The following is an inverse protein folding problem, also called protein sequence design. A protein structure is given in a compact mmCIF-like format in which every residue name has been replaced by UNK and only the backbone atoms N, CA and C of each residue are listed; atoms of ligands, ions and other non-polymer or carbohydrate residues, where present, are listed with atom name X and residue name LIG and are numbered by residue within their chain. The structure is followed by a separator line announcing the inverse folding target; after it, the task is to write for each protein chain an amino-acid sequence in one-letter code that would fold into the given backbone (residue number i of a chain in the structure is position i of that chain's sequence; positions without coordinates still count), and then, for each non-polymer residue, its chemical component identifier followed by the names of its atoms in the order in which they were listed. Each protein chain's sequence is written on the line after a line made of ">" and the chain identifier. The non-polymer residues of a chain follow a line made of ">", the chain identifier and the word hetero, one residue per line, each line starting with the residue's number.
data_IF_851807748600
#
_entry.id   IF_851807748600
#
_cell.length_a   1.000
_cell.length_b   1.000
_cell.length_c   1.000
_cell.angle_alpha   90.00
_cell.angle_beta   90.00
_cell.angle_gamma   90.00
#
_symmetry.space_group_name_H-M   'P 1'
#
loop_
_entity.id
_entity.type
_entity.pdbx_description
1 polymer ?
#
# COMPACT_ATOMS: atom_id res chain seq x y z
N UNK A 1 -3.20 12.00 36.05
CA UNK A 1 -4.06 13.31 36.29
C UNK A 1 -4.33 13.93 35.21
N UNK A 2 -5.10 13.05 33.87
CA UNK A 2 -5.35 13.61 32.76
C UNK A 2 -6.02 15.34 32.42
N UNK A 3 -4.63 16.08 32.32
CA UNK A 3 -5.27 17.60 31.94
C UNK A 3 -6.24 16.89 30.84
N UNK A 4 -7.25 17.62 30.37
CA UNK A 4 -8.35 17.53 29.72
C UNK A 4 -7.89 18.97 29.18
N UNK A 5 -7.15 18.37 27.99
CA UNK A 5 -6.62 20.10 26.96
C UNK A 5 -8.22 20.31 26.77
N UNK A 6 -8.21 22.28 27.31
CA UNK A 6 -9.22 22.78 27.05
C UNK A 6 -9.09 23.12 25.01
N UNK A 7 -10.74 23.37 24.60
CA UNK A 7 -10.78 23.38 23.56
C UNK A 7 -10.33 24.55 22.63
N UNK A 8 -9.65 25.81 23.21
CA UNK A 8 -9.09 26.54 22.31
C UNK A 8 -7.27 25.89 22.21
N UNK A 9 -6.96 25.22 23.39
CA UNK A 9 -5.56 24.53 23.17
C UNK A 9 -5.29 23.58 22.35
N UNK A 10 -6.15 22.76 22.02
CA UNK A 10 -6.46 21.93 20.65
C UNK A 10 -6.28 22.68 19.35
N UNK A 11 -7.06 23.77 18.80
CA UNK A 11 -7.18 24.73 18.01
C UNK A 11 -6.09 25.46 17.92
N UNK A 12 -5.63 26.01 18.80
CA UNK A 12 -3.94 26.42 19.16
C UNK A 12 -3.21 25.87 17.97
N UNK A 13 -3.44 24.61 18.78
CA UNK A 13 -2.42 22.97 18.38
C UNK A 13 -2.15 23.42 16.99
N UNK A 14 -3.11 23.08 15.78
CA UNK A 14 -3.54 22.44 15.06
C UNK A 14 -3.14 23.48 13.67
N UNK A 15 -3.35 24.74 13.71
CA UNK A 15 -2.89 26.00 13.12
C UNK A 15 -1.52 25.70 13.13
N UNK A 16 -0.87 25.26 14.23
CA UNK A 16 0.70 25.39 14.12
C UNK A 16 1.15 24.61 13.04
N UNK A 17 0.47 23.41 13.05
CA UNK A 17 0.43 22.03 12.17
C UNK A 17 0.30 22.40 10.72
N UNK A 18 -0.40 22.86 10.31
CA UNK A 18 -1.06 23.32 9.05
C UNK A 18 -0.10 24.62 8.87
N UNK A 19 0.21 25.47 9.69
CA UNK A 19 1.19 26.65 8.87
C UNK A 19 2.61 25.63 8.71
N UNK A 20 3.08 25.24 9.67
CA UNK A 20 4.53 24.08 9.64
C UNK A 20 4.30 23.78 8.30
N UNK A 21 3.38 22.74 7.67
CA UNK A 21 3.68 21.81 7.05
C UNK A 21 3.24 23.17 5.37
N UNK A 22 2.69 24.09 5.11
CA UNK A 22 2.45 25.50 4.59
C UNK A 22 3.80 25.80 4.26
N UNK A 23 4.86 25.96 5.05
CA UNK A 23 6.24 26.48 5.23
C UNK A 23 6.78 25.13 4.36
N UNK A 24 6.81 23.86 4.46
CA UNK A 24 7.29 22.90 4.11
C UNK A 24 7.54 22.62 2.80
N UNK A 25 6.31 23.01 2.02
CA UNK A 25 5.64 22.08 0.88
C UNK A 25 5.38 23.27 0.01
N UNK A 26 5.89 22.68 -1.37
CA UNK A 26 4.79 23.95 -2.35
C UNK A 26 3.63 24.00 -2.54
N UNK A 27 3.46 25.54 -2.81
CA UNK A 27 1.64 25.50 -2.92
C UNK A 27 0.91 24.59 -2.99
N UNK A 28 1.33 24.19 -4.52
CA UNK A 28 0.06 22.89 -4.96
C UNK A 28 0.05 22.05 -4.29
N UNK A 29 1.29 21.22 -3.40
CA UNK A 29 1.32 20.44 -2.46
C UNK A 29 0.66 20.65 -1.26
N UNK A 30 0.58 21.90 -0.87
CA UNK A 30 -0.16 22.44 -0.03
C UNK A 30 -1.67 22.28 0.27
N UNK A 31 -2.52 22.48 -1.27
CA UNK A 31 -3.43 22.31 -1.47
C UNK A 31 -3.66 20.78 -1.97
N UNK A 32 -3.29 20.35 -2.45
CA UNK A 32 -3.27 18.49 -1.98
C UNK A 32 -3.79 17.98 -0.66
N UNK A 33 -2.70 18.64 -0.15
CA UNK A 33 -2.66 18.05 1.85
C UNK A 33 -4.06 18.41 2.61
N UNK A 34 -4.84 19.40 2.15
CA UNK A 34 -5.88 20.21 2.36
C UNK A 34 -7.24 19.27 2.07
N UNK A 35 -6.74 18.35 0.71
CA UNK A 35 -7.87 17.92 0.06
C UNK A 35 -7.62 16.49 0.82
N UNK A 36 -6.60 16.27 1.27
CA UNK A 36 -6.32 14.99 1.52
C UNK A 36 -7.16 14.76 2.76
N UNK A 37 -6.40 15.84 3.76
CA UNK A 37 -6.58 15.98 5.41
C UNK A 37 -9.02 15.76 5.43
N UNK A 38 -9.77 16.61 4.57
CA UNK A 38 -10.50 16.89 4.47
C UNK A 38 -11.51 15.20 3.90
N UNK A 39 -10.79 14.55 2.77
CA UNK A 39 -11.52 13.27 2.40
C UNK A 39 -10.89 11.94 3.06
N UNK A 40 -10.06 12.49 3.92
CA UNK A 40 -9.70 11.17 5.04
C UNK A 40 -10.47 11.35 6.16
N UNK A 41 -10.92 12.64 7.10
CA UNK A 41 -11.85 13.26 7.58
C UNK A 41 -13.18 12.34 7.78
N UNK A 42 -13.77 12.56 6.22
CA UNK A 42 -15.11 11.80 5.48
C UNK A 42 -15.08 10.69 5.72
N UNK A 43 -14.10 9.92 4.89
CA UNK A 43 -14.43 8.59 5.02
C UNK A 43 -14.06 7.72 6.39
N UNK A 44 -13.19 8.38 7.22
CA UNK A 44 -13.14 8.50 8.46
C UNK A 44 -14.90 8.38 9.61
N UNK A 45 -15.09 9.34 9.35
CA UNK A 45 -16.71 9.32 9.87
C UNK A 45 -17.51 8.76 9.32
N UNK A 46 -17.46 8.72 8.10
CA UNK A 46 -18.31 7.21 7.50
C UNK A 46 -18.32 5.96 7.92
N UNK A 47 -16.97 5.77 8.34
CA UNK A 47 -16.62 3.92 8.86
C UNK A 47 -16.27 3.57 10.19
N UNK A 48 -16.77 5.13 10.84
CA UNK A 48 -16.87 4.46 12.67
C UNK A 48 -15.01 4.69 12.95
N UNK A 49 -13.97 5.10 12.05
CA UNK A 49 -13.17 5.81 12.39
C UNK A 49 -12.14 6.87 13.16
N UNK A 50 -11.43 7.26 13.93
CA UNK A 50 -11.32 8.45 14.45
C UNK A 50 -10.86 9.69 13.24
N UNK A 51 -12.32 10.84 13.23
CA UNK A 51 -11.86 11.59 11.84
C UNK A 51 -11.20 12.76 11.89
N UNK A 52 -10.64 13.00 13.60
CA UNK A 52 -9.80 14.39 14.26
C UNK A 52 -8.50 13.54 13.87
N UNK A 53 -7.94 12.59 13.89
CA UNK A 53 -7.21 11.80 13.73
C UNK A 53 -6.77 11.53 12.09
N UNK A 54 -7.57 11.35 11.31
CA UNK A 54 -7.64 10.80 10.14
C UNK A 54 -7.52 11.98 9.36
N UNK A 55 -8.30 13.19 9.58
CA UNK A 55 -7.56 15.06 9.67
C UNK A 55 -6.18 14.91 9.46
N UNK A 56 -5.66 15.00 11.26
CA UNK A 56 -4.64 15.10 11.40
C UNK A 56 -3.30 14.45 10.81
N UNK A 57 -3.66 12.75 9.97
CA UNK A 57 -2.59 12.26 9.51
C UNK A 57 -2.73 12.71 8.03
N UNK A 58 -4.05 13.17 7.27
CA UNK A 58 -3.82 13.59 6.47
C UNK A 58 -3.15 15.28 6.20
N UNK A 59 -3.36 15.96 6.85
CA UNK A 59 -2.20 17.35 7.44
C UNK A 59 -0.92 16.94 6.97
N UNK A 60 -0.53 15.76 7.84
CA UNK A 60 1.05 15.43 8.28
C UNK A 60 1.67 14.85 7.01
N UNK A 61 1.03 13.91 6.43
CA UNK A 61 1.54 12.66 5.70
C UNK A 61 2.70 13.43 4.69
N UNK A 62 2.34 14.46 4.27
CA UNK A 62 3.17 15.39 2.97
C UNK A 62 4.27 16.21 3.58
N UNK A 63 4.86 16.49 4.87
CA UNK A 63 5.24 17.07 5.49
C UNK A 63 7.05 17.29 5.42
N UNK A 64 6.94 15.86 4.76
CA UNK A 64 8.53 15.70 4.27
C UNK A 64 8.74 15.97 2.93
N UNK A 65 7.78 15.91 1.77
CA UNK A 65 7.59 15.70 0.46
C UNK A 65 8.63 16.24 -0.20
N UNK A 66 8.79 17.74 -0.12
CA UNK A 66 9.64 18.37 -0.42
C UNK A 66 11.14 18.56 -0.24
N UNK A 67 11.17 17.74 0.68
CA UNK A 67 12.77 18.01 1.17
C UNK A 67 13.59 17.18 0.40
N UNK A 68 14.79 17.43 -0.20
CA UNK A 68 16.18 16.95 -0.72
C UNK A 68 16.16 15.69 -0.14
N UNK A 69 16.60 14.90 -1.32
CA UNK A 69 16.85 13.64 -1.36
C UNK A 69 18.01 13.19 -0.12
N UNK A 70 18.85 13.68 0.30
CA UNK A 70 20.35 13.62 1.13
C UNK A 70 19.56 13.74 2.53
N UNK A 71 18.79 14.76 2.97
CA UNK A 71 18.11 14.89 3.92
C UNK A 71 16.77 13.72 4.44
N UNK A 72 15.77 13.23 2.87
CA UNK A 72 15.38 12.13 3.11
C UNK A 72 16.21 10.86 3.40
N UNK A 73 17.05 10.33 3.23
CA UNK A 73 17.70 9.56 3.38
C UNK A 73 18.46 9.80 4.98
N UNK A 74 18.24 10.82 5.57
CA UNK A 74 18.93 11.14 6.90
C UNK A 74 18.10 10.84 7.62
N UNK A 75 16.57 10.99 7.40
CA UNK A 75 15.50 11.17 8.49
C UNK A 75 15.16 9.37 7.82
N UNK A 76 14.87 9.09 7.22
CA UNK A 76 14.78 7.93 7.02
C UNK A 76 15.89 6.53 6.55
N UNK A 77 16.35 6.43 7.07
CA UNK A 77 17.44 5.20 6.61
C UNK A 77 17.24 3.90 5.40
N UNK A 78 17.33 4.18 4.22
CA UNK A 78 17.20 2.66 3.12
C UNK A 78 16.80 1.53 4.08
N UNK A 79 16.04 0.67 4.09
CA UNK A 79 15.37 -0.65 3.99
C UNK A 79 15.71 -1.68 2.67
N UNK A 80 15.63 -0.77 1.11
CA UNK A 80 15.70 -1.51 0.13
C UNK A 80 16.70 -1.07 -0.51
N UNK A 81 16.46 -1.46 -1.95
CA UNK A 81 17.74 -0.44 -3.01
C UNK A 81 16.70 0.32 -3.90
N UNK A 82 15.61 0.73 -3.60
CA UNK A 82 14.40 1.23 -4.17
C UNK A 82 14.41 2.38 -3.22
N UNK A 83 14.53 2.46 -2.28
CA UNK A 83 14.93 3.72 -1.03
C UNK A 83 16.21 4.49 -1.62
N UNK A 84 17.18 3.83 -1.45
CA UNK A 84 18.49 4.42 -2.04
C UNK A 84 18.36 4.42 -3.09
N UNK A 85 17.90 4.09 -4.71
CA UNK A 85 17.49 4.64 -5.88
C UNK A 85 16.45 5.67 -6.01
N UNK A 86 15.70 5.53 -5.34
CA UNK A 86 14.23 6.68 -5.37
C UNK A 86 14.36 7.44 -3.67
N UNK A 87 15.25 7.87 -3.11
CA UNK A 87 14.98 8.91 -2.09
C UNK A 87 13.53 9.00 -1.69
N UNK A 88 12.74 9.95 -3.10
CA UNK A 88 11.33 10.23 -2.59
C UNK A 88 10.32 9.04 -2.10
N UNK A 89 10.23 7.96 -2.02
CA UNK A 89 9.67 7.07 -1.51
C UNK A 89 9.77 6.92 -0.11
N UNK A 90 10.50 7.70 0.52
CA UNK A 90 11.14 7.93 2.32
C UNK A 90 10.16 8.81 2.67
N UNK A 91 9.27 9.53 1.88
CA UNK A 91 8.95 10.85 2.85
C UNK A 91 8.12 10.60 3.78
N UNK A 92 7.40 9.75 3.61
CA UNK A 92 6.08 9.08 4.83
C UNK A 92 7.18 8.46 5.98
N UNK A 93 7.98 7.82 6.23
CA UNK A 93 9.00 7.52 7.63
C UNK A 93 9.75 9.13 7.82
N UNK A 94 10.63 9.45 6.66
CA UNK A 94 10.80 10.56 7.08
C UNK A 94 10.10 11.94 7.72
N UNK A 95 8.57 12.01 7.62
CA UNK A 95 8.01 12.61 7.99
C UNK A 95 7.54 12.30 9.34
N UNK A 96 7.23 11.02 9.69
CA UNK A 96 7.50 10.04 11.30
C UNK A 96 8.79 11.04 11.81
N UNK A 97 9.59 10.64 11.86
CA UNK A 97 10.83 10.95 12.19
C UNK A 97 10.75 12.51 12.79
N UNK A 98 10.31 13.42 11.44
CA UNK A 98 10.49 14.77 11.83
C UNK A 98 9.37 15.30 12.89
N UNK A 99 8.31 14.62 12.48
CA UNK A 99 7.11 14.70 13.78
C UNK A 99 7.92 14.62 15.40
N UNK A 100 8.30 13.23 15.18
CA UNK A 100 8.57 12.80 16.69
C UNK A 100 10.07 13.72 17.08
N UNK A 101 10.75 14.02 16.32
CA UNK A 101 11.64 14.75 16.80
C UNK A 101 11.18 16.81 17.30
N UNK A 102 9.73 16.72 16.87
CA UNK A 102 9.07 17.95 16.54
C UNK A 102 7.95 18.13 17.60
N UNK A 103 8.09 16.64 18.31
CA UNK A 103 7.24 17.02 19.82
C UNK A 103 5.69 16.01 19.02
N UNK A 104 5.59 15.77 18.19
CA UNK A 104 4.43 15.17 17.67
C UNK A 104 4.24 13.61 18.48
N UNK A 105 3.44 12.72 19.18
CA UNK A 105 3.18 11.51 20.10
C UNK A 105 2.37 11.10 19.64
N UNK A 106 1.33 11.38 18.67
CA UNK A 106 -0.10 9.80 18.34
C UNK A 106 0.34 9.26 17.84
N UNK A 107 0.37 8.04 18.18
CA UNK A 107 1.20 6.89 17.70
C UNK A 107 0.00 6.59 16.21
N UNK A 108 -1.18 6.35 16.40
CA UNK A 108 -2.19 6.30 15.36
C UNK A 108 -1.92 7.20 14.12
N UNK A 109 -1.69 8.51 13.86
CA UNK A 109 -1.80 9.36 13.14
C UNK A 109 -0.25 9.24 12.66
N UNK A 110 1.35 9.03 13.37
CA UNK A 110 2.39 9.02 13.26
C UNK A 110 2.70 7.56 12.42
N UNK A 111 1.81 6.42 12.47
CA UNK A 111 1.64 5.51 11.67
C UNK A 111 1.28 5.82 10.72
N UNK A 112 -0.16 5.93 10.28
CA UNK A 112 -0.48 6.95 9.10
C UNK A 112 -0.02 7.63 8.19
N UNK A 113 0.94 8.63 8.95
CA UNK A 113 1.82 9.13 7.91
C UNK A 113 3.50 8.22 7.61
N UNK A 114 3.30 7.44 8.06
CA UNK A 114 4.64 6.64 7.69
C UNK A 114 4.15 5.58 6.69
N UNK A 115 3.06 5.11 6.88
CA UNK A 115 2.84 4.13 5.92
C UNK A 115 1.74 4.57 4.82
N UNK A 116 1.29 6.24 4.68
CA UNK A 116 0.90 6.40 2.77
C UNK A 116 1.62 6.20 1.74
N UNK A 117 2.76 6.32 2.13
CA UNK A 117 4.09 5.83 0.87
C UNK A 117 3.51 4.45 0.33
N UNK A 118 3.81 3.49 1.04
CA UNK A 118 3.75 2.07 0.94
C UNK A 118 2.26 1.36 1.42
N UNK A 119 1.79 2.16 1.97
CA UNK A 119 0.41 1.12 2.05
C UNK A 119 0.56 0.76 3.78
N UNK A 120 -0.90 0.92 4.67
CA UNK A 120 -1.33 0.42 5.67
C UNK A 120 -0.51 -1.30 5.97
N UNK A 121 0.20 -1.04 7.16
CA UNK A 121 0.13 -2.68 8.24
C UNK A 121 -0.97 -3.28 8.56
N UNK A 122 -2.13 -2.63 9.06
CA UNK A 122 -3.48 -3.69 8.83
C UNK A 122 -3.77 -2.96 10.26
N UNK A 123 -4.54 -3.30 11.19
CA UNK A 123 -4.78 -2.89 12.61
C UNK A 123 -5.11 -1.55 12.77
N UNK A 124 -5.12 -0.23 11.53
CA UNK A 124 -5.01 1.24 11.98
C UNK A 124 -6.07 1.34 11.10
N UNK A 125 -7.27 1.85 11.25
CA UNK A 125 -7.96 2.70 10.33
C UNK A 125 -7.99 4.16 9.51
N UNK A 126 -7.21 4.45 10.39
CA UNK A 126 -7.06 6.25 10.17
C UNK A 126 -5.71 5.87 9.17
N UNK A 127 -4.48 5.06 8.91
CA UNK A 127 -3.70 4.72 8.07
C UNK A 127 -4.34 4.56 6.73
N UNK A 128 -5.32 3.51 6.53
CA UNK A 128 -6.69 2.99 5.35
C UNK A 128 -7.04 4.42 5.06
N UNK A 129 -7.73 5.10 5.92
CA UNK A 129 -8.74 6.37 5.32
C UNK A 129 -7.41 7.35 4.76
N UNK A 130 -6.57 7.55 5.19
CA UNK A 130 -5.08 8.58 4.48
C UNK A 130 -4.63 7.94 3.56
N UNK A 131 -4.46 6.84 3.15
CA UNK A 131 -3.97 5.98 2.23
C UNK A 131 -4.93 6.17 1.05
N UNK A 132 -6.21 5.89 1.33
CA UNK A 132 -7.34 6.00 0.18
C UNK A 132 -7.25 7.62 -0.05
N UNK A 133 -7.33 8.37 0.82
CA UNK A 133 -7.88 9.44 0.62
C UNK A 133 -6.69 10.42 -0.44
N UNK A 134 -5.49 9.77 -0.45
CA UNK A 134 -4.32 10.53 -0.83
C UNK A 134 -4.17 10.36 -2.50
N UNK A 135 -4.62 8.33 -2.30
CA UNK A 135 -4.49 8.27 -4.19
C UNK A 135 -6.01 8.83 -4.55
N UNK A 136 -6.95 9.28 -3.93
CA UNK A 136 -8.24 9.69 -4.50
C UNK A 136 -8.94 10.82 -4.37
N UNK A 137 -7.79 11.65 -3.89
CA UNK A 137 -8.73 13.17 -3.31
C UNK A 137 -9.00 14.21 -4.88
N UNK A 138 -9.68 14.88 -4.31
CA UNK A 138 -10.67 15.04 -6.14
C UNK A 138 -9.90 15.85 -6.86
N UNK A 139 -8.77 16.49 -6.80
CA UNK A 139 -7.54 17.15 -7.25
C UNK A 139 -7.14 16.25 -8.39
N UNK A 140 -6.78 15.03 -7.65
CA UNK A 140 -6.46 13.83 -8.47
C UNK A 140 -6.75 13.79 -10.35
N UNK A 141 -8.19 14.01 -10.04
CA UNK A 141 -8.77 13.79 -11.69
C UNK A 141 -9.34 11.83 -11.56
N UNK A 142 -8.30 11.02 -10.85
CA UNK A 142 -8.52 9.56 -11.02
C UNK A 142 -9.06 8.89 -9.56
N UNK A 143 -9.33 7.59 -9.79
CA UNK A 143 -9.52 6.82 -8.65
C UNK A 143 -11.27 7.47 -8.24
N UNK A 144 -12.00 7.50 -8.92
CA UNK A 144 -13.16 8.13 -8.39
C UNK A 144 -14.11 7.14 -8.04
N UNK A 145 -13.64 6.06 -8.37
CA UNK A 145 -14.90 4.47 -8.34
C UNK A 145 -14.24 4.19 -6.41
N UNK A 146 -12.85 4.50 -6.42
CA UNK A 146 -12.08 4.07 -4.81
C UNK A 146 -12.51 5.16 -3.84
N UNK A 147 -12.87 5.99 -4.31
CA UNK A 147 -12.87 7.47 -3.00
C UNK A 147 -14.36 7.26 -2.91
N UNK A 148 -15.47 6.52 -3.93
CA UNK A 148 -17.42 6.67 -3.95
C UNK A 148 -17.27 5.23 -2.64
N UNK A 149 -16.56 4.11 -2.68
CA UNK A 149 -16.64 2.82 -2.64
C UNK A 149 -16.42 3.58 -1.09
N UNK A 150 -14.89 4.15 -0.60
CA UNK A 150 -14.92 4.66 0.15
C UNK A 150 -15.75 5.39 1.65
N UNK A 151 -17.07 6.00 0.92
CA UNK A 151 -18.09 6.28 1.60
C UNK A 151 -18.63 5.24 2.40
N UNK A 152 -18.62 3.75 2.37
CA UNK A 152 -19.35 3.10 2.69
C UNK A 152 -18.64 1.44 3.21
N UNK A 153 -17.46 1.46 2.33
CA UNK A 153 -16.63 0.08 2.23
C UNK A 153 -15.27 0.36 2.52
N UNK A 154 -14.41 0.79 3.65
CA UNK A 154 -13.34 0.99 4.13
C UNK A 154 -12.32 0.07 3.79
N UNK A 155 -12.98 -1.57 3.66
CA UNK A 155 -11.87 -2.56 3.43
C UNK A 155 -12.03 -2.47 1.93
N UNK A 156 -12.87 -2.31 0.78
CA UNK A 156 -13.14 -2.87 -0.61
C UNK A 156 -12.09 -1.36 -0.76
N UNK A 157 -12.37 -0.53 -0.78
CA UNK A 157 -11.45 0.65 -1.03
C UNK A 157 -10.38 0.40 -0.96
N UNK A 158 -9.89 0.37 0.25
CA UNK A 158 -8.17 -0.21 1.03
C UNK A 158 -7.66 -1.20 -0.28
N UNK A 159 -8.31 -2.53 -0.26
CA UNK A 159 -7.50 -3.54 -1.23
C UNK A 159 -8.03 -2.64 -2.73
N UNK A 160 -8.94 -2.35 -2.99
CA UNK A 160 -8.83 -1.27 -4.92
C UNK A 160 -7.60 -0.63 -4.72
N UNK A 161 -7.53 0.70 -3.75
CA UNK A 161 -6.48 1.44 -3.68
C UNK A 161 -5.42 0.84 -3.88
N UNK A 162 -4.84 -0.41 -3.51
CA UNK A 162 -3.45 -1.09 -3.05
C UNK A 162 -3.21 -1.91 -4.60
N UNK A 163 -4.51 -2.60 -4.77
CA UNK A 163 -4.28 -3.01 -6.08
C UNK A 163 -4.35 -2.38 -7.81
N UNK A 164 -4.71 -0.69 -7.46
CA UNK A 164 -4.74 0.39 -8.45
C UNK A 164 -3.48 0.43 -8.24
N UNK A 165 -2.48 0.77 -6.93
CA UNK A 165 -0.89 1.46 -7.35
C UNK A 165 -0.04 0.27 -7.74
N UNK A 166 0.15 -0.84 -7.47
CA UNK A 166 0.83 -2.21 -7.85
C UNK A 166 0.14 -2.24 -9.11
N UNK A 167 -0.90 -2.34 -10.33
CA UNK A 167 -1.11 -2.54 -10.97
C UNK A 167 -0.47 -1.35 -12.00
N UNK A 168 -0.70 -0.14 -11.42
CA UNK A 168 -0.14 1.23 -12.57
C UNK A 168 1.90 1.18 -12.00
N UNK A 169 2.19 0.72 -10.87
CA UNK A 169 3.80 0.76 -10.94
C UNK A 169 4.14 -0.18 -12.10
N UNK A 170 3.72 -1.85 -11.65
CA UNK A 170 4.21 -2.68 -12.83
C UNK A 170 3.92 -1.89 -14.14
N UNK A 171 2.19 -1.74 -14.82
CA UNK A 171 2.16 -0.98 -16.18
C UNK A 171 3.13 0.03 -16.41
N UNK A 172 4.27 0.64 -15.77
CA UNK A 172 4.95 1.92 -16.42
C UNK A 172 6.52 1.03 -15.88
N UNK A 173 6.62 -0.24 -15.84
CA UNK A 173 7.79 -1.37 -15.68
C UNK A 173 8.83 -0.58 -14.44
N UNK A 174 7.96 0.24 -13.44
CA UNK A 174 8.42 0.96 -12.12
C UNK A 174 8.72 -0.64 -11.08
N UNK A 175 9.65 -0.88 -10.45
CA UNK A 175 9.56 -1.42 -9.31
C UNK A 175 8.67 -0.96 -7.89
N UNK A 176 8.14 -2.35 -7.82
CA UNK A 176 7.18 -1.85 -6.34
C UNK A 176 8.07 -2.21 -5.21
N UNK A 177 7.59 -1.21 -4.21
CA UNK A 177 8.46 -1.57 -3.31
C UNK A 177 7.85 -2.56 -1.96
N UNK A 178 8.95 -3.62 -1.34
CA UNK A 178 8.34 -4.45 -0.78
C UNK A 178 7.85 -4.38 0.45
N UNK A 179 7.24 -3.17 1.29
CA UNK A 179 5.84 -3.22 1.91
C UNK A 179 4.78 -2.82 1.22
N UNK A 180 4.74 -2.31 -0.04
CA UNK A 180 3.69 -2.34 -0.78
C UNK A 180 2.85 -3.91 -1.10
N UNK A 181 4.44 -4.51 -1.68
CA UNK A 181 3.86 -6.05 -1.89
C UNK A 181 3.52 -7.23 -1.15
N UNK A 182 3.93 -6.46 0.11
CA UNK A 182 3.26 -7.04 1.65
C UNK A 182 2.17 -7.12 1.81
N UNK A 183 1.73 -5.75 1.81
CA UNK A 183 0.09 -5.02 1.91
C UNK A 183 -0.75 -5.58 0.75
N UNK A 184 -0.11 -5.92 -0.95
CA UNK A 184 -0.90 -6.45 -1.78
C UNK A 184 -1.15 -7.62 -1.72
N UNK A 185 0.21 -8.84 -0.99
CA UNK A 185 -0.21 -10.41 -1.23
C UNK A 185 -1.08 -10.44 0.43
N UNK A 186 -1.27 -9.26 1.30
CA UNK A 186 -2.01 -10.30 2.17
C UNK A 186 -3.78 -9.86 2.39
N UNK A 187 -3.94 -9.25 0.40
CA UNK A 187 -5.46 -9.18 0.27
C UNK A 187 -6.08 -10.24 0.04
N UNK A 188 -7.43 -10.32 0.69
CA UNK A 188 -7.81 -11.70 0.65
C UNK A 188 -7.83 -12.24 -1.19
N UNK A 189 -8.35 -11.33 -1.63
CA UNK A 189 -8.66 -11.82 -3.44
C UNK A 189 -6.90 -12.61 -4.29
N UNK A 190 -5.82 -11.58 -3.59
CA UNK A 190 -4.92 -12.03 -4.05
C UNK A 190 -4.72 -13.34 -3.41
N UNK A 191 -4.77 -13.75 -2.36
CA UNK A 191 -4.28 -15.17 -1.62
C UNK A 191 -5.30 -16.40 -2.01
N UNK A 192 -6.52 -16.15 -2.57
CA UNK A 192 -7.32 -17.29 -3.63
C UNK A 192 -7.23 -17.29 -4.52
N UNK A 193 -6.29 -15.97 -5.24
CA UNK A 193 -5.68 -16.70 -6.69
C UNK A 193 -4.41 -17.85 -6.64
N UNK A 194 -3.77 -17.37 -5.64
CA UNK A 194 -2.29 -18.32 -5.06
C UNK A 194 -3.25 -19.92 -4.55
N UNK A 195 -4.06 -19.91 -4.39
CA UNK A 195 -4.68 -21.24 -3.80
C UNK A 195 -5.66 -22.01 -4.94
N UNK A 196 -6.19 -21.27 -6.41
CA UNK A 196 -6.45 -21.94 -7.15
C UNK A 196 -5.66 -22.32 -8.07
N UNK A 197 -4.63 -21.68 -8.18
CA UNK A 197 -3.25 -21.82 -9.27
C UNK A 197 -2.75 -23.41 -9.05
N UNK A 198 -2.81 -23.49 -7.52
CA UNK A 198 -2.05 -25.45 -7.56
C UNK A 198 -3.55 -26.37 -7.05
N UNK A 199 -4.50 -26.34 -8.01
CA UNK A 199 -5.30 -27.56 -8.44
C UNK A 199 -5.00 -28.44 -9.76
N UNK A 200 -4.15 -29.67 -9.21
CA UNK A 200 -3.87 -30.43 -10.37
C UNK A 200 -5.25 -31.15 -11.01
N UNK A 201 -5.30 -30.62 -12.61
CA UNK A 201 -6.15 -31.19 -13.14
C UNK A 201 -6.86 -32.86 -12.63
N UNK A 202 -7.80 -33.17 -12.39
CA UNK A 202 -8.44 -34.12 -12.23
C UNK A 202 -8.10 -35.28 -13.36
N UNK A 203 -6.87 -36.10 -13.22
CA UNK A 203 -6.33 -36.72 -14.06
C UNK A 203 -7.74 -37.89 -14.54
N UNK A 204 -8.25 -37.92 -15.71
CA UNK A 204 -9.47 -38.90 -15.82
C UNK A 204 -9.02 -40.29 -15.55
N UNK A 205 -9.31 -40.85 -14.55
CA UNK A 205 -8.83 -42.41 -14.72
C UNK A 205 -10.34 -43.04 -15.23
N UNK A 206 -9.90 -43.71 -16.48
CA UNK A 206 -10.71 -44.78 -17.20
C UNK A 206 -10.63 -45.83 -16.78
N UNK A 207 -11.86 -46.79 -15.69
CA UNK A 207 -12.05 -47.92 -15.94
C UNK A 207 -12.34 -48.70 -16.50
N UNK A 208 -11.59 -49.55 -17.17
CA UNK A 208 -12.00 -50.67 -17.69
C UNK A 208 -11.31 -51.96 -17.40
N UNK A 209 -11.56 -53.03 -17.08
CA UNK A 209 -10.79 -54.24 -16.23
C UNK A 209 -10.41 -55.46 -17.26
N UNK A 210 -9.40 -55.86 -17.10
CA UNK A 210 -8.95 -56.97 -17.18
C UNK A 210 -9.44 -57.94 -18.34
N UNK A 211 -8.27 -58.45 -18.91
CA UNK A 211 -8.30 -59.64 -19.57
C UNK A 211 -7.22 -60.58 -19.77
N UNK A 212 -5.91 -60.82 -19.36
CA UNK A 212 -4.84 -62.36 -19.78
C UNK A 212 -5.83 -63.37 -20.33
N UNK A 213 -5.10 -64.22 -20.91
CA UNK A 213 -3.40 -64.38 -21.37
C UNK A 213 -3.19 -65.03 -23.01
N UNK A 214 -2.12 -65.41 -22.78
CA UNK A 214 -1.01 -66.46 -23.31
C UNK A 214 -0.04 -66.12 -24.18
N UNK A 215 0.94 -66.60 -24.29
CA UNK A 215 2.66 -66.66 -25.02
C UNK A 215 2.99 -66.86 -26.19
N UNK A 216 3.46 -65.71 -26.19
CA UNK A 216 4.62 -66.64 -27.66
C UNK A 216 6.20 -65.82 -27.92
N UNK A 217 7.11 -66.35 -27.81
CA UNK A 217 8.45 -66.18 -27.80
C UNK A 217 8.73 -65.26 -28.54
N UNK A 218 9.93 -64.46 -28.59
CA UNK A 218 11.57 -64.16 -29.49
C UNK A 218 11.79 -62.95 -29.53
N UNK A 219 12.90 -62.60 -29.00
CA UNK A 219 14.00 -62.43 -29.23
C UNK A 219 14.87 -62.31 -30.34
N UNK A 220 16.06 -61.64 -31.03
CA UNK A 220 16.03 -59.53 -30.83
C UNK A 220 16.77 -59.84 -32.17
N UNK A 221 17.07 -58.28 -32.64
CA UNK A 221 17.50 -58.05 -33.68
C UNK A 221 18.36 -56.52 -33.44
N UNK A 222 19.86 -56.42 -34.52
CA UNK A 222 20.29 -54.99 -33.55
C UNK A 222 20.45 -53.92 -34.29
N UNK A 223 20.37 -52.85 -33.67
CA UNK A 223 21.37 -51.38 -33.99
C UNK A 223 21.39 -50.35 -35.15
N UNK A 224 22.75 -49.83 -35.52
CA UNK A 224 22.22 -48.66 -34.99
C UNK A 224 22.12 -47.24 -36.30
N UNK A 225 22.29 -45.94 -35.40
CA UNK A 225 23.05 -45.40 -36.67
C UNK A 225 21.91 -43.85 -36.33
N UNK A 226 22.08 -42.49 -36.22
CA UNK A 226 22.83 -41.44 -35.99
C UNK A 226 22.63 -40.11 -36.15
N UNK A 227 23.38 -38.98 -35.80
CA UNK A 227 22.68 -37.93 -35.18
C UNK A 227 22.79 -36.77 -36.69
N UNK A 228 21.81 -35.79 -36.14
CA UNK A 228 22.27 -34.53 -36.62
C UNK A 228 21.62 -33.17 -36.39
N UNK A 229 21.87 -31.88 -35.66
CA UNK A 229 21.09 -30.79 -35.54
C UNK A 229 20.76 -30.20 -36.58
N UNK A 230 20.66 -28.92 -36.76
CA UNK A 230 21.11 -27.71 -35.79
C UNK A 230 20.07 -26.75 -34.46
#
# INVERSE_FOLDING_TARGET
>A
MTEVLSPEQGLLDWLVWEDRVRLMVRPRRFEHVLRVAELARHIALSNGADPERAYAAGILHDIARDLPDAELLRLAPPECDIDSAHPLALHGRAARTLLTRWGYHDPVVLEAVEDHTTGPRGGNDVAACVYIADVSEPGRGVNADIRELAAHDLTGALERAIVSKVTYLQGRGIQVHPRTLQAYYALPCIQQESKTSIMPKPSSELSSQSNTPESSSAQPDATPRGPAQP
#
